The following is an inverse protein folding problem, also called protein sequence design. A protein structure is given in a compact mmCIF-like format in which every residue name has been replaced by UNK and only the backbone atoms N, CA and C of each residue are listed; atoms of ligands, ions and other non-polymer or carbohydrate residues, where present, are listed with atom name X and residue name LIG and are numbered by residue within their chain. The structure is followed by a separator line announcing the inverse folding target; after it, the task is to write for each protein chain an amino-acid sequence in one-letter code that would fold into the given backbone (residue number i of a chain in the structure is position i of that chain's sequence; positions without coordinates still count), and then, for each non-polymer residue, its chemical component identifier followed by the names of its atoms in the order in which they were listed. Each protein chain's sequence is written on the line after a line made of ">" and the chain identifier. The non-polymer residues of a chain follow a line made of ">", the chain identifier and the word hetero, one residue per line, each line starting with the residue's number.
data_IF_372986366463
#
_entry.id   IF_372986366463
#
_cell.length_a   1.000
_cell.length_b   1.000
_cell.length_c   1.000
_cell.angle_alpha   90.00
_cell.angle_beta   90.00
_cell.angle_gamma   90.00
#
_symmetry.space_group_name_H-M   'P 1'
#
loop_
_entity.id
_entity.type
_entity.pdbx_description
1 polymer ?
#
# COMPACT_ATOMS: atom_id res chain seq x y z
N UNK A 1 8.96 -4.36 7.31
CA UNK A 1 9.35 -3.90 6.16
C UNK A 1 10.63 -4.65 5.78
N UNK A 2 10.45 -4.94 4.05
CA UNK A 2 11.63 -5.46 3.80
C UNK A 2 11.87 -4.74 2.30
N UNK A 3 12.86 -4.42 1.57
CA UNK A 3 13.11 -4.05 0.03
C UNK A 3 13.68 -4.84 -0.77
N UNK A 4 13.10 -5.48 -2.01
CA UNK A 4 13.37 -5.98 -2.96
C UNK A 4 13.39 -5.24 -4.75
N UNK A 5 14.58 -4.50 -4.85
CA UNK A 5 14.80 -3.79 -6.11
C UNK A 5 13.60 -2.40 -5.77
N UNK A 6 12.64 -2.18 -6.84
CA UNK A 6 11.95 -0.90 -6.78
C UNK A 6 10.60 -1.29 -5.67
N UNK A 7 10.47 -2.75 -5.32
CA UNK A 7 9.03 -3.31 -4.25
C UNK A 7 9.69 -3.08 -2.86
N UNK A 8 8.83 -2.92 -2.46
CA UNK A 8 8.94 -2.54 -0.74
C UNK A 8 7.64 -3.65 -0.01
N UNK A 9 8.08 -4.53 0.92
CA UNK A 9 7.27 -5.80 1.51
C UNK A 9 6.51 -5.02 2.65
N UNK A 10 5.51 -4.67 2.97
CA UNK A 10 5.15 -4.29 4.74
C UNK A 10 4.41 -5.38 4.77
N UNK A 11 4.07 -5.59 6.10
CA UNK A 11 3.49 -6.54 7.11
C UNK A 11 3.02 -5.31 8.61
N UNK A 12 1.45 -6.35 8.64
CA UNK A 12 1.23 -5.28 9.68
C UNK A 12 1.09 -5.83 11.09
N UNK A 13 2.11 -6.52 10.95
CA UNK A 13 2.01 -7.47 12.39
C UNK A 13 0.95 -8.78 13.01
N UNK A 14 -0.31 -8.53 12.44
CA UNK A 14 -1.11 -9.67 12.17
C UNK A 14 -1.54 -10.62 11.00
N UNK A 15 -0.30 -11.00 10.46
CA UNK A 15 -0.21 -11.49 9.08
C UNK A 15 -0.96 -10.84 7.78
N UNK A 16 -0.84 -9.65 7.79
CA UNK A 16 -1.20 -9.03 6.51
C UNK A 16 -0.10 -8.36 5.95
N UNK A 17 0.26 -9.30 4.89
CA UNK A 17 1.44 -8.58 3.65
C UNK A 17 0.97 -7.82 2.78
N UNK A 18 1.66 -6.84 2.31
CA UNK A 18 1.17 -6.06 0.91
C UNK A 18 2.75 -5.69 0.71
N UNK A 19 2.82 -5.57 -1.19
CA UNK A 19 3.31 -5.32 -1.98
C UNK A 19 3.80 -3.90 -2.57
N UNK A 20 4.20 -3.17 -2.32
CA UNK A 20 3.72 -1.81 -2.36
C UNK A 20 5.47 -1.26 -3.43
N UNK A 21 4.73 -0.95 -5.03
CA UNK A 21 6.32 -0.01 -5.58
C UNK A 21 6.44 1.25 -5.23
N UNK A 22 8.24 0.82 -4.98
CA UNK A 22 8.67 2.59 -4.93
C UNK A 22 8.91 3.58 -6.09
N UNK A 23 8.18 3.79 -6.04
CA UNK A 23 8.19 4.79 -7.58
C UNK A 23 7.10 6.33 -7.10
N UNK A 24 7.82 7.52 -8.10
CA UNK A 24 7.37 8.10 -7.61
C UNK A 24 5.34 8.93 -7.99
N UNK A 25 5.74 7.78 -8.87
CA UNK A 25 4.15 7.90 -9.57
C UNK A 25 3.63 6.12 -10.01
N UNK A 26 1.76 5.87 -9.55
CA UNK A 26 1.39 4.59 -9.38
C UNK A 26 0.41 4.80 -10.29
N UNK A 27 0.38 3.50 -10.64
CA UNK A 27 -0.99 3.53 -11.59
C UNK A 27 -2.20 3.97 -11.29
N UNK A 28 -3.12 4.45 -11.11
CA UNK A 28 -4.42 3.99 -10.06
C UNK A 28 -5.42 2.83 -10.25
N UNK A 29 -5.16 2.18 -11.00
CA UNK A 29 -5.35 0.60 -10.51
C UNK A 29 -4.77 -0.62 -9.84
N UNK A 30 -3.68 0.23 -9.69
CA UNK A 30 -2.51 -0.74 -9.09
C UNK A 30 -2.61 0.03 -7.23
N UNK A 31 -2.73 1.21 -7.33
CA UNK A 31 -2.99 2.30 -5.92
C UNK A 31 -4.11 1.58 -5.67
N UNK A 32 -5.58 1.52 -6.03
CA UNK A 32 -6.54 0.62 -5.83
C UNK A 32 -6.10 -0.65 -5.29
N UNK A 33 -6.04 -1.50 -6.04
CA UNK A 33 -5.34 -2.87 -5.33
C UNK A 33 -4.80 -2.91 -4.30
N UNK A 34 -3.61 -1.65 -3.92
CA UNK A 34 -2.68 -1.78 -2.67
C UNK A 34 -3.45 -1.25 -1.44
N UNK A 35 -4.06 -0.44 -1.86
CA UNK A 35 -5.45 -0.02 -0.65
C UNK A 35 -6.72 -1.16 -0.30
N UNK A 36 -7.10 -2.23 -1.27
CA UNK A 36 -7.98 -3.01 -1.04
C UNK A 36 -6.94 -4.25 -0.53
N UNK A 37 -5.77 -4.30 -0.68
CA UNK A 37 -4.90 -5.33 0.10
C UNK A 37 -4.53 -5.29 1.37
N UNK A 38 -4.00 -3.74 1.45
CA UNK A 38 -4.04 -3.48 3.15
C UNK A 38 -5.69 -3.40 3.84
N UNK A 39 -6.56 -3.83 3.07
CA UNK A 39 -7.46 -4.21 4.02
C UNK A 39 -8.85 -2.79 4.19
N UNK A 40 -8.14 -1.56 3.92
CA UNK A 40 -8.53 -0.57 3.45
C UNK A 40 -9.71 -0.08 2.38
N UNK A 41 -10.86 1.04 3.04
CA UNK A 41 -11.44 1.29 1.91
C UNK A 41 -10.85 2.68 1.15
N UNK A 42 -11.42 3.59 0.06
CA UNK A 42 -10.56 4.88 -0.29
C UNK A 42 -10.76 6.01 0.55
N UNK A 43 -11.77 5.95 0.98
CA UNK A 43 -12.23 6.69 2.47
C UNK A 43 -11.17 6.56 3.17
N UNK A 44 -10.89 5.69 4.04
CA UNK A 44 -9.96 5.78 5.10
C UNK A 44 -8.44 5.62 4.72
N UNK A 45 -7.95 5.75 3.63
CA UNK A 45 -7.29 5.63 3.39
C UNK A 45 -6.78 7.00 2.79
N UNK A 46 -7.88 7.79 2.73
CA UNK A 46 -7.98 9.40 2.30
C UNK A 46 -7.71 10.24 3.64
N UNK A 47 -8.54 9.80 4.72
CA UNK A 47 -8.51 10.24 5.56
C UNK A 47 -6.98 10.19 6.36
N UNK A 48 -5.81 8.69 6.15
CA UNK A 48 -4.88 8.92 6.66
C UNK A 48 -3.91 9.67 5.80
N UNK A 49 -4.17 10.65 4.87
CA UNK A 49 -3.44 11.27 4.11
C UNK A 49 -3.48 12.97 4.97
N UNK A 50 -4.99 12.89 5.53
CA UNK A 50 -5.44 14.60 5.85
C UNK A 50 -4.37 14.47 7.00
N UNK A 51 -3.60 14.81 7.20
CA UNK A 51 -2.48 14.73 8.41
C UNK A 51 -1.92 16.47 8.53
#
# INVERSE_FOLDING_TARGET
>A
MRQKGSHIIMDNGQGRVVVVPNHREIARGTLRSIIALSGLTEEEFLELLKG
#
